data_IF_941338056944
#
_entry.id   IF_941338056944
#
_cell.length_a   1.000
_cell.length_b   1.000
_cell.length_c   1.000
_cell.angle_alpha   90.00
_cell.angle_beta   90.00
_cell.angle_gamma   90.00
#
_symmetry.space_group_name_H-M   'P 1'
#
loop_
_entity.id
_entity.type
_entity.pdbx_description
1 polymer ?
#
# COMPACT_ATOMS: atom_id res chain seq x y z
N UNK A 1 -18.87 -53.25 -30.57
CA UNK A 1 -18.05 -51.90 -30.72
C UNK A 1 -18.87 -50.46 -30.17
N UNK A 2 -18.41 -50.18 -29.23
CA UNK A 2 -19.28 -49.12 -29.04
C UNK A 2 -18.00 -47.77 -29.06
N UNK A 3 -19.11 -46.22 -29.94
CA UNK A 3 -17.95 -46.06 -29.94
C UNK A 3 -17.79 -44.43 -29.00
N UNK A 4 -16.76 -43.82 -28.91
CA UNK A 4 -16.06 -43.43 -27.84
C UNK A 4 -17.02 -41.93 -28.18
N UNK A 5 -17.34 -41.17 -27.38
CA UNK A 5 -17.64 -40.05 -26.98
C UNK A 5 -16.60 -39.00 -27.59
N UNK A 6 -17.03 -38.19 -28.57
CA UNK A 6 -15.79 -36.89 -29.24
C UNK A 6 -16.13 -36.15 -28.06
N UNK A 7 -15.03 -35.57 -27.77
CA UNK A 7 -14.12 -34.71 -26.87
C UNK A 7 -14.69 -32.88 -27.49
N UNK A 8 -15.82 -32.90 -26.94
CA UNK A 8 -15.28 -30.71 -27.79
C UNK A 8 -14.16 -30.30 -27.01
N UNK A 9 -13.61 -29.65 -28.35
CA UNK A 9 -12.47 -29.15 -28.21
C UNK A 9 -13.12 -27.62 -27.80
N UNK A 10 -13.02 -26.92 -26.33
CA UNK A 10 -13.58 -25.94 -25.89
C UNK A 10 -12.65 -24.69 -26.59
N UNK A 11 -12.81 -23.96 -27.16
CA UNK A 11 -12.15 -23.19 -27.98
C UNK A 11 -11.81 -22.13 -27.27
N UNK A 12 -10.45 -22.13 -27.14
CA UNK A 12 -10.03 -20.85 -25.98
C UNK A 12 -10.33 -19.65 -26.26
N UNK A 13 -11.04 -19.23 -25.37
CA UNK A 13 -11.68 -17.79 -24.87
C UNK A 13 -10.35 -16.87 -25.67
N UNK A 14 -10.63 -15.64 -26.24
CA UNK A 14 -9.19 -14.99 -27.02
C UNK A 14 -8.92 -14.40 -25.64
N UNK A 15 -7.97 -14.10 -25.55
CA UNK A 15 -7.35 -13.47 -24.46
C UNK A 15 -7.78 -12.07 -24.35
N UNK A 16 -7.35 -11.29 -25.14
CA UNK A 16 -8.30 -10.25 -25.54
C UNK A 16 -9.55 -10.28 -26.34
N UNK A 17 -10.32 -8.97 -26.03
CA UNK A 17 -11.59 -8.25 -26.87
C UNK A 17 -11.06 -7.95 -27.95
N UNK A 18 -12.00 -8.07 -29.21
CA UNK A 18 -11.89 -7.48 -30.68
C UNK A 18 -12.18 -5.96 -30.07
N UNK A 19 -11.20 -5.07 -31.28
CA UNK A 19 -11.27 -3.61 -30.65
C UNK A 19 -13.48 -2.79 -30.83
N UNK A 20 -13.82 -3.95 -31.47
CA UNK A 20 -15.57 -3.60 -32.01
C UNK A 20 -16.27 -3.81 -30.96
N UNK A 21 -16.16 -5.21 -29.63
CA UNK A 21 -16.73 -5.37 -28.58
C UNK A 21 -15.92 -4.29 -27.42
N UNK A 22 -14.69 -3.74 -27.45
CA UNK A 22 -14.21 -2.61 -26.28
C UNK A 22 -14.87 -1.26 -26.92
N UNK A 23 -15.17 -1.07 -28.14
CA UNK A 23 -15.85 0.34 -28.64
C UNK A 23 -17.43 0.36 -28.28
N UNK A 24 -18.19 -0.57 -28.21
CA UNK A 24 -19.35 -1.04 -27.93
C UNK A 24 -19.88 -0.94 -26.40
N UNK A 25 -18.85 -1.88 -25.61
CA UNK A 25 -18.72 -1.25 -24.37
C UNK A 25 -18.26 -0.37 -23.81
N UNK A 26 -17.53 0.63 -24.43
CA UNK A 26 -16.97 1.87 -23.69
C UNK A 26 -17.95 2.61 -23.81
N UNK A 27 -18.96 2.74 -25.34
CA UNK A 27 -20.53 3.62 -25.45
C UNK A 27 -21.68 3.09 -24.19
N UNK A 28 -21.68 1.98 -24.29
CA UNK A 28 -22.47 1.22 -23.09
C UNK A 28 -22.20 1.84 -21.77
N UNK A 29 -21.24 2.17 -21.57
CA UNK A 29 -20.80 2.67 -19.87
C UNK A 29 -20.08 3.84 -19.69
N UNK A 30 -20.27 4.97 -21.09
CA UNK A 30 -19.52 6.49 -20.45
C UNK A 30 -19.86 7.23 -20.00
N UNK A 31 -20.90 7.18 -19.17
CA UNK A 31 -20.89 7.56 -17.70
C UNK A 31 -20.24 6.91 -16.13
N UNK A 32 -19.39 5.87 -16.55
CA UNK A 32 -19.00 5.02 -15.61
C UNK A 32 -17.44 5.68 -15.13
N UNK A 33 -17.16 6.05 -14.33
CA UNK A 33 -15.80 6.31 -13.65
C UNK A 33 -14.53 5.00 -14.07
N UNK A 34 -13.81 4.47 -13.04
CA UNK A 34 -13.00 3.45 -12.90
C UNK A 34 -13.52 2.02 -12.69
N UNK A 35 -14.57 1.85 -12.15
CA UNK A 35 -15.48 1.20 -11.58
C UNK A 35 -16.62 0.87 -12.76
N UNK A 36 -16.31 0.01 -13.94
CA UNK A 36 -17.26 -0.26 -14.78
C UNK A 36 -17.69 -1.95 -14.55
N UNK A 37 -18.68 -2.40 -15.73
CA UNK A 37 -18.79 -3.39 -15.78
C UNK A 37 -18.01 -4.76 -16.05
N UNK A 38 -16.71 -4.43 -16.41
CA UNK A 38 -15.23 -5.02 -16.73
C UNK A 38 -14.37 -5.16 -15.32
N UNK A 39 -15.13 -4.10 -14.22
CA UNK A 39 -14.31 -4.43 -13.06
C UNK A 39 -14.69 -5.55 -12.13
N UNK A 40 -13.42 -6.60 -12.11
CA UNK A 40 -13.36 -7.90 -11.66
C UNK A 40 -13.73 -8.33 -10.20
N UNK A 41 -13.04 -7.05 -9.23
CA UNK A 41 -12.64 -7.43 -7.91
C UNK A 41 -13.75 -6.59 -6.92
N UNK A 42 -14.43 -7.11 -5.94
CA UNK A 42 -15.27 -6.71 -5.36
C UNK A 42 -14.70 -5.23 -4.57
N UNK A 43 -15.30 -4.28 -5.24
CA UNK A 43 -15.53 -2.84 -4.84
C UNK A 43 -15.01 -2.70 -3.46
N UNK A 44 -15.88 -3.20 -2.50
CA UNK A 44 -16.55 -2.71 -1.16
C UNK A 44 -15.22 -3.29 -0.39
N UNK A 45 -14.75 -4.31 -0.69
CA UNK A 45 -13.92 -4.85 -0.36
C UNK A 45 -12.39 -4.24 -0.38
N UNK A 46 -11.98 -3.89 -1.60
CA UNK A 46 -11.15 -3.38 -1.81
C UNK A 46 -10.76 -1.82 -1.24
N UNK A 47 -11.79 -0.99 -1.53
CA UNK A 47 -12.44 -0.47 -0.16
C UNK A 47 -11.50 -0.21 1.11
N UNK A 48 -12.25 -1.30 1.25
CA UNK A 48 -11.81 -1.66 3.25
C UNK A 48 -10.80 -2.13 3.58
N UNK A 49 -10.00 -2.80 2.32
CA UNK A 49 -8.46 -2.65 2.77
C UNK A 49 -7.67 -1.44 2.44
N UNK A 50 -7.93 -0.33 1.43
CA UNK A 50 -7.34 0.62 1.13
C UNK A 50 -7.41 1.63 2.45
N UNK A 51 -8.68 1.58 2.92
CA UNK A 51 -9.18 2.49 4.37
C UNK A 51 -7.79 2.06 5.28
N UNK A 52 -7.49 0.83 5.08
CA UNK A 52 -6.99 0.28 6.36
C UNK A 52 -5.09 0.32 5.85
N UNK A 53 -4.89 0.66 4.68
CA UNK A 53 -3.87 0.79 4.19
C UNK A 53 -3.59 2.29 4.60
N UNK A 54 -4.50 3.17 4.09
CA UNK A 54 -4.11 4.68 4.59
C UNK A 54 -4.26 5.27 6.11
N UNK A 55 -4.81 4.32 6.80
CA UNK A 55 -4.78 4.56 8.28
C UNK A 55 -3.43 4.00 8.69
N UNK A 56 -2.72 3.08 7.91
CA UNK A 56 -1.03 2.37 8.20
C UNK A 56 -0.12 3.97 7.62
N UNK A 57 -0.41 4.16 6.67
CA UNK A 57 0.37 5.40 6.24
C UNK A 57 0.45 6.34 7.04
N UNK A 58 -1.18 6.62 7.76
CA UNK A 58 -1.26 8.14 8.56
C UNK A 58 -0.44 7.88 9.73
N UNK A 59 -0.52 6.71 10.36
CA UNK A 59 0.33 6.22 11.80
C UNK A 59 1.93 6.51 11.43
N UNK A 60 2.26 5.73 10.16
CA UNK A 60 3.69 6.07 9.82
C UNK A 60 4.00 7.51 10.37
N UNK A 61 3.21 8.64 9.32
CA UNK A 61 3.50 10.20 8.69
C UNK A 61 3.55 10.50 10.36
N UNK A 62 2.88 9.97 11.26
CA UNK A 62 2.87 10.66 12.78
C UNK A 62 3.60 10.32 13.62
N UNK A 63 4.00 8.49 13.31
CA UNK A 63 5.52 8.47 14.14
C UNK A 63 6.71 8.85 13.66
N UNK A 64 6.38 8.93 12.28
CA UNK A 64 8.21 9.52 11.95
C UNK A 64 8.33 11.10 11.99
N UNK A 65 7.07 12.04 12.07
CA UNK A 65 7.27 13.30 12.38
C UNK A 65 7.43 13.36 13.84
N UNK A 66 6.86 13.06 14.78
CA UNK A 66 7.29 12.79 16.14
C UNK A 66 9.18 12.37 16.52
N UNK A 67 9.10 11.28 15.92
CA UNK A 67 10.63 11.03 15.97
C UNK A 67 11.84 11.73 15.44
N UNK A 68 11.18 12.33 14.50
CA UNK A 68 12.27 13.66 13.71
C UNK A 68 12.73 14.77 14.35
N UNK A 69 11.35 14.97 14.94
CA UNK A 69 11.52 16.31 16.26
C UNK A 69 11.98 15.80 17.74
N UNK A 70 11.87 14.50 17.74
CA UNK A 70 12.42 13.85 19.14
C UNK A 70 13.55 13.74 19.32
N UNK A 71 14.38 13.06 18.09
CA UNK A 71 15.45 13.11 17.59
C UNK A 71 16.99 14.20 18.15
N UNK A 72 17.73 13.97 19.54
CA UNK A 72 18.50 14.84 19.57
C UNK A 72 20.15 14.47 19.77
N UNK A 73 20.77 14.77 20.51
CA UNK A 73 21.82 14.45 20.48
C UNK A 73 22.81 14.68 19.15
N UNK A 74 24.57 14.64 19.40
CA UNK A 74 25.42 14.94 18.65
C UNK A 74 25.46 14.12 16.93
N UNK A 75 24.77 12.81 17.19
CA UNK A 75 24.54 11.97 16.10
C UNK A 75 23.19 12.03 15.33
N UNK A 76 22.42 12.72 15.84
CA UNK A 76 20.91 12.71 15.48
C UNK A 76 20.58 13.63 14.49
N UNK A 77 21.28 14.56 13.84
CA UNK A 77 20.95 15.54 12.98
C UNK A 77 20.22 14.74 11.67
N UNK A 78 21.80 13.80 11.10
CA UNK A 78 21.30 13.26 10.13
C UNK A 78 20.00 12.20 9.95
N UNK A 79 19.89 11.45 11.34
CA UNK A 79 18.53 10.33 11.55
C UNK A 79 17.50 11.33 11.49
N UNK A 80 17.41 12.57 12.41
CA UNK A 80 16.79 13.20 11.82
C UNK A 80 15.53 13.68 10.92
N UNK A 81 16.48 13.85 9.85
CA UNK A 81 16.49 14.49 8.58
C UNK A 81 15.81 13.07 7.66
N UNK A 82 16.64 11.25 8.11
CA UNK A 82 16.20 10.65 7.20
C UNK A 82 14.42 10.09 7.88
N UNK A 83 14.40 10.20 8.95
CA UNK A 83 12.73 10.55 9.70
C UNK A 83 11.77 11.62 9.29
N UNK A 84 12.52 12.79 8.82
CA UNK A 84 11.85 13.55 8.34
C UNK A 84 11.70 13.58 6.70
N UNK A 85 12.06 12.82 6.19
CA UNK A 85 12.27 12.28 4.80
C UNK A 85 10.86 11.20 4.64
N UNK A 86 11.42 10.13 5.35
CA UNK A 86 10.57 9.29 5.39
C UNK A 86 8.65 9.51 5.56
N UNK A 87 9.14 10.57 6.77
CA UNK A 87 7.29 11.69 7.06
C UNK A 87 6.83 11.91 5.98
N UNK A 88 7.43 12.15 4.70
CA UNK A 88 7.09 13.37 3.97
C UNK A 88 6.81 11.83 2.20
N UNK A 89 7.21 11.18 2.20
CA UNK A 89 6.73 10.15 1.19
C UNK A 89 5.74 8.98 1.99
N UNK A 90 5.77 8.86 2.95
CA UNK A 90 4.03 8.46 3.94
C UNK A 90 3.55 8.91 3.36
N UNK A 91 3.45 10.36 3.70
CA UNK A 91 2.09 11.40 2.91
C UNK A 91 2.18 11.20 1.92
N UNK A 92 3.08 11.06 0.79
CA UNK A 92 2.28 10.76 -0.62
C UNK A 92 1.68 9.12 -0.45
N UNK A 93 2.24 8.52 0.07
CA UNK A 93 1.51 6.73 0.09
C UNK A 93 0.00 7.01 0.08
N UNK A 94 0.07 7.93 1.60
CA UNK A 94 -1.53 8.46 1.98
C UNK A 94 -1.98 9.10 0.88
N UNK A 95 -2.05 9.69 0.17
CA UNK A 95 -2.37 10.86 -0.87
C UNK A 95 -3.07 9.90 -1.74
N UNK A 96 -1.88 9.32 -2.44
CA UNK A 96 -1.74 8.01 -3.48
C UNK A 96 -3.47 7.09 -3.35
N UNK A 97 -3.04 6.87 -1.85
CA UNK A 97 -4.21 5.94 -1.54
C UNK A 97 -5.44 6.47 -1.52
N UNK A 98 -6.00 7.85 -0.64
CA UNK A 98 -6.96 8.04 -0.46
C UNK A 98 -7.39 8.49 -2.06
N UNK A 99 -6.21 8.85 -3.09
CA UNK A 99 -7.11 9.01 -4.45
C UNK A 99 -7.58 8.07 -5.01
N UNK A 100 -6.86 6.74 -4.69
CA UNK A 100 -7.80 5.44 -4.92
C UNK A 100 -9.19 5.09 -4.52
N UNK A 101 -9.20 5.14 -3.70
CA UNK A 101 -10.38 5.10 -2.64
C UNK A 101 -11.57 6.20 -3.03
N UNK A 102 -11.65 6.99 -3.75
CA UNK A 102 -12.56 8.19 -4.29
C UNK A 102 -12.50 7.26 -5.78
N UNK A 103 -11.34 7.28 -6.60
CA UNK A 103 -11.47 6.38 -8.19
C UNK A 103 -12.79 5.20 -7.87
N UNK A 104 -12.44 4.45 -7.09
CA UNK A 104 -13.08 3.23 -6.90
C UNK A 104 -14.88 3.42 -6.46
N UNK A 105 -15.41 5.09 -6.02
CA UNK A 105 -16.18 5.75 -5.31
C UNK A 105 -16.58 5.62 -3.91
N UNK A 106 -15.08 5.69 -3.03
CA UNK A 106 -15.34 5.71 -1.85
C UNK A 106 -15.06 6.81 -1.25
N UNK A 107 -15.04 7.10 -0.10
CA UNK A 107 -14.85 8.32 0.74
C UNK A 107 -13.72 8.14 1.61
N UNK A 108 -12.12 9.01 1.49
CA UNK A 108 -11.51 8.04 2.21
C UNK A 108 -11.79 8.63 4.13
N UNK A 109 -11.53 8.01 4.74
CA UNK A 109 -11.57 8.13 6.30
C UNK A 109 -10.54 8.68 6.81
N UNK A 110 -10.27 10.21 6.99
CA UNK A 110 -8.90 10.82 7.65
C UNK A 110 -9.66 11.05 8.83
N UNK A 111 -10.20 10.58 9.78
CA UNK A 111 -10.72 11.21 11.07
C UNK A 111 -10.12 10.35 11.94
N UNK A 112 -9.79 11.03 12.69
CA UNK A 112 -8.24 10.59 13.95
C UNK A 112 -8.66 9.48 14.64
N UNK A 113 -10.02 9.67 14.89
CA UNK A 113 -10.44 8.77 15.88
C UNK A 113 -10.52 7.03 15.16
N UNK A 114 -10.03 6.45 16.07
CA UNK A 114 -9.65 4.99 15.51
C UNK A 114 -8.97 4.74 14.74
N UNK A 115 -7.75 5.39 14.48
CA UNK A 115 -6.83 5.72 13.38
C UNK A 115 -5.70 4.91 13.04
N UNK A 116 -5.34 4.73 14.78
CA UNK A 116 -4.56 3.69 14.92
C UNK A 116 -5.36 2.23 15.30
N UNK A 117 -6.25 2.08 15.32
CA UNK A 117 -6.68 0.80 15.34
C UNK A 117 -7.10 0.40 14.06
N UNK A 118 -7.39 1.11 12.61
CA UNK A 118 -7.43 0.49 11.33
C UNK A 118 -6.11 0.30 11.07
N UNK A 119 -4.72 1.27 11.63
CA UNK A 119 -3.68 0.49 11.05
C UNK A 119 -2.88 -0.54 11.39
N UNK A 120 -2.05 -1.07 10.44
CA UNK A 120 -1.19 -2.28 10.61
C UNK A 120 -0.33 -2.29 11.13
N UNK A 121 0.66 -0.89 11.37
CA UNK A 121 1.57 -0.39 12.04
C UNK A 121 0.86 0.08 13.28
N UNK A 122 1.87 -0.03 14.62
CA UNK A 122 1.18 0.79 15.79
C UNK A 122 2.37 1.68 16.10
N UNK A 123 1.42 3.25 17.01
CA UNK A 123 2.00 4.46 16.69
C UNK A 123 2.68 3.75 18.23
N UNK A 124 4.16 4.25 18.53
CA UNK A 124 5.11 3.76 19.16
C UNK A 124 6.14 4.90 19.48
N UNK A 125 6.13 5.52 20.42
CA UNK A 125 6.96 6.70 20.97
C UNK A 125 8.61 6.64 21.86
N UNK A 126 9.65 6.99 21.51
CA UNK A 126 10.91 6.38 22.32
C UNK A 126 11.39 7.36 22.41
N UNK A 127 12.04 8.03 23.62
CA UNK A 127 13.58 9.42 23.81
C UNK A 127 14.59 8.67 23.65
N UNK A 128 15.00 7.44 22.93
CA UNK A 128 16.11 6.50 23.30
C UNK A 128 16.30 6.56 21.59
N UNK A 129 17.42 7.15 20.74
CA UNK A 129 17.65 7.27 19.27
C UNK A 129 17.53 5.79 18.59
N UNK A 130 18.30 4.96 19.75
CA UNK A 130 18.45 3.35 18.78
C UNK A 130 17.13 2.61 18.80
N UNK A 131 16.31 2.73 19.80
CA UNK A 131 14.58 2.75 20.12
C UNK A 131 14.14 3.06 18.94
N UNK A 132 14.06 4.80 18.41
CA UNK A 132 13.12 5.00 17.51
C UNK A 132 13.76 4.75 16.25
N UNK A 133 14.97 4.10 15.66
CA UNK A 133 15.19 3.16 14.62
C UNK A 133 14.52 2.08 14.62
N UNK A 134 14.87 1.13 15.77
CA UNK A 134 13.92 -0.13 15.96
C UNK A 134 12.83 0.19 15.63
N UNK A 135 12.22 0.55 16.23
CA UNK A 135 10.43 0.92 15.99
C UNK A 135 9.73 1.61 14.54
N UNK A 136 11.29 2.30 14.16
CA UNK A 136 10.71 2.24 12.88
C UNK A 136 10.75 1.05 11.66
N UNK A 137 12.05 0.58 11.83
CA UNK A 137 12.68 -0.66 10.95
C UNK A 137 11.50 -1.63 11.21
N UNK A 138 10.64 -2.18 12.54
CA UNK A 138 9.18 -2.89 12.93
C UNK A 138 8.59 -2.38 11.89
N UNK A 139 8.12 -1.24 12.10
CA UNK A 139 7.26 -0.89 11.37
C UNK A 139 6.93 -1.04 9.80
N UNK A 140 8.34 -0.42 9.06
CA UNK A 140 8.53 -0.92 7.73
C UNK A 140 8.56 -2.40 7.25
N UNK A 141 8.73 -2.83 8.45
CA UNK A 141 8.98 -4.75 7.84
C UNK A 141 7.21 -5.06 8.10
N UNK A 142 6.38 -4.53 8.85
CA UNK A 142 5.00 -4.88 8.70
C UNK A 142 4.28 -4.42 7.55
N UNK A 143 4.69 -3.17 7.20
CA UNK A 143 4.38 -2.76 5.62
C UNK A 143 4.68 -3.23 4.41
N UNK A 144 5.40 -4.03 4.62
CA UNK A 144 6.32 -4.80 3.37
C UNK A 144 5.86 -6.18 3.58
N UNK A 145 5.80 -6.70 4.72
CA UNK A 145 4.95 -7.78 4.65
C UNK A 145 3.19 -7.95 4.38
N UNK A 146 2.84 -6.63 4.75
CA UNK A 146 1.25 -6.79 4.15
C UNK A 146 1.15 -6.15 2.78
N UNK A 147 2.29 -5.54 2.42
CA UNK A 147 1.99 -4.88 1.41
C UNK A 147 1.86 -5.96 0.10
N UNK A 148 3.14 -7.16 0.77
CA UNK A 148 3.33 -8.23 -0.17
C UNK A 148 1.96 -9.17 -0.54
N UNK A 149 1.02 -9.20 1.03
CA UNK A 149 -0.17 -9.93 0.71
C UNK A 149 -1.22 -9.43 -0.24
N UNK A 150 -1.40 -7.98 -0.31
CA UNK A 150 -2.28 -7.10 -0.44
C UNK A 150 -1.66 -7.37 -2.53
N UNK A 151 -0.85 -7.35 -2.82
CA UNK A 151 -0.26 -7.61 -4.14
C UNK A 151 -0.99 -8.87 -4.61
N UNK A 152 -0.63 -9.87 -4.38
CA UNK A 152 -0.87 -11.38 -4.56
C UNK A 152 -2.90 -11.11 -4.43
N UNK A 153 -3.41 -10.67 -3.28
CA UNK A 153 -4.98 -10.30 -3.26
C UNK A 153 -5.44 -9.69 -4.56
N UNK A 154 -4.82 -8.35 -4.88
CA UNK A 154 -5.42 -7.86 -5.83
C UNK A 154 -5.10 -8.55 -7.44
N UNK A 155 -3.92 -9.14 -7.31
CA UNK A 155 -3.54 -9.96 -8.32
C UNK A 155 -3.98 -9.72 -9.59
N UNK A 156 -4.47 -10.07 -11.00
CA UNK A 156 -5.38 -9.93 -12.11
C UNK A 156 -6.71 -9.07 -11.79
N UNK A 157 -6.93 -9.19 -10.77
CA UNK A 157 -8.83 -8.71 -10.19
C UNK A 157 -8.31 -7.08 -10.51
N UNK A 158 -7.84 -6.15 -9.66
CA UNK A 158 -7.48 -4.86 -9.61
C UNK A 158 -6.26 -4.36 -10.02
N UNK A 159 -5.80 -4.49 -11.57
CA UNK A 159 -4.43 -4.23 -11.63
C UNK A 159 -3.90 -3.21 -11.33
N UNK A 160 -5.36 -1.72 -11.58
CA UNK A 160 -4.38 -0.80 -11.05
C UNK A 160 -3.93 -0.49 -9.30
N UNK A 161 -4.92 -0.90 -8.53
CA UNK A 161 -5.20 -1.22 -7.07
C UNK A 161 -3.58 -1.88 -7.33
N UNK A 162 -3.38 -3.46 -7.67
CA UNK A 162 -1.94 -3.56 -7.44
C UNK A 162 -0.83 -2.70 -7.86
N UNK A 163 -0.47 -2.23 -9.12
CA UNK A 163 0.42 -1.15 -9.42
C UNK A 163 0.46 -0.43 -8.55
N UNK A 164 -0.69 0.33 -7.92
CA UNK A 164 -0.78 1.17 -6.47
C UNK A 164 0.30 0.61 -5.40
N UNK A 165 0.01 -0.51 -5.08
CA UNK A 165 0.73 -1.21 -3.70
C UNK A 165 1.88 -2.01 -4.29
N UNK A 166 2.20 -2.52 -5.10
CA UNK A 166 3.82 -2.29 -5.26
C UNK A 166 4.50 -1.79 -5.84
N UNK A 167 3.95 -0.30 -6.65
CA UNK A 167 4.71 1.21 -6.07
C UNK A 167 5.31 1.71 -4.43
N UNK A 168 4.31 1.45 -3.61
CA UNK A 168 4.46 1.77 -2.41
C UNK A 168 5.36 0.72 -1.87
N UNK A 169 5.50 -0.39 -1.95
CA UNK A 169 5.71 -1.50 -1.58
C UNK A 169 7.06 -1.39 -1.84
N UNK A 170 7.76 -0.86 -3.00
CA UNK A 170 8.90 -0.53 -3.50
C UNK A 170 10.26 0.14 -2.49
N UNK A 171 9.06 1.16 -2.31
CA UNK A 171 9.69 2.33 -1.43
C UNK A 171 9.40 1.68 0.01
N UNK A 172 9.24 1.04 0.43
CA UNK A 172 9.03 0.56 2.46
C UNK A 172 9.99 -0.26 2.35
N UNK A 173 10.46 -0.82 1.17
CA UNK A 173 11.37 -1.87 1.17
C UNK A 173 12.79 -1.16 1.16
N UNK A 174 12.81 -0.47 0.58
CA UNK A 174 13.90 0.89 0.39
C UNK A 174 14.29 1.72 1.93
N UNK A 175 12.94 2.15 2.72
CA UNK A 175 12.83 2.77 4.01
C UNK A 175 13.30 1.47 5.09
N UNK A 176 13.23 0.22 5.03
CA UNK A 176 13.85 -1.02 5.68
C UNK A 176 15.14 -0.96 5.89
N UNK A 177 15.28 -0.94 4.36
CA UNK A 177 16.86 -0.79 4.59
C UNK A 177 17.85 -0.02 4.74
N UNK A 178 17.01 1.46 5.06
CA UNK A 178 17.59 2.42 5.52
C UNK A 178 17.65 2.62 7.04
N UNK A 179 16.31 1.85 7.37
CA UNK A 179 16.63 1.63 8.77
C UNK A 179 17.78 1.28 9.63
N UNK A 180 17.63 -0.23 8.82
CA UNK A 180 18.32 -1.79 8.62
C UNK A 180 19.89 -0.76 9.62
N UNK A 181 20.26 0.16 8.17
CA UNK A 181 21.85 0.97 7.73
C UNK A 181 22.25 1.68 8.89
N UNK A 182 21.07 2.50 9.30
CA UNK A 182 21.15 3.56 10.28
C UNK A 182 21.58 2.72 11.94
N UNK A 183 20.19 1.45 11.88
CA UNK A 183 20.63 0.64 13.02
C UNK A 183 21.78 0.09 13.03
N UNK A 184 22.52 -0.25 12.34
CA UNK A 184 23.88 -1.04 12.60
C UNK A 184 25.37 0.07 12.66
N UNK A 185 24.92 1.32 12.68
CA UNK A 185 25.43 2.32 12.97
C UNK A 185 25.33 2.84 14.28
N UNK A 186 24.75 3.12 14.41
CA UNK A 186 23.47 3.43 16.16
C UNK A 186 24.14 2.52 17.08
N UNK A 187 23.06 0.84 16.77
CA UNK A 187 23.64 0.10 17.58
C UNK A 187 24.56 -1.13 18.10
N UNK A 188 25.66 -0.38 17.86
CA UNK A 188 26.59 -0.37 18.39
C UNK A 188 27.72 -0.25 19.52
N UNK A 189 26.49 0.75 20.14
CA UNK A 189 27.07 1.64 20.87
C UNK A 189 26.76 2.00 22.49
N UNK A 190 26.07 0.53 22.23
CA UNK A 190 25.71 0.21 24.04
C UNK A 190 26.12 -1.28 23.82
#
# INVERSE_FOLDING_TARGET
MTRAPHSETRNPTPFLSDVTTLRDRARKFVDRGAVDAAYVGDVKQTIDILQAVLATELVCVLRYTQHSIAATGLASESVAEEFAQHAREEMEHAHSVAKRINQLGGVPDLDPKGLASRSASQYVTSANLTEMIRENLVAERIAVDHYRELVRFFADNDPTTRLLIESILAVEEEHASDMLDLLSVHGRKE
#
